data_IF_443134619944
#
_entry.id   IF_443134619944
#
_cell.length_a   1.000
_cell.length_b   1.000
_cell.length_c   1.000
_cell.angle_alpha   90.00
_cell.angle_beta   90.00
_cell.angle_gamma   90.00
#
_symmetry.space_group_name_H-M   'P 1'
#
loop_
_entity.id
_entity.type
_entity.pdbx_description
1 polymer ?
#
# COMPACT_ATOMS: atom_id res chain seq x y z
N UNK A 1 2.58 -25.05 13.46
CA UNK A 1 1.10 -25.40 13.81
C UNK A 1 0.51 -24.06 14.34
N UNK A 2 0.89 -23.34 15.43
CA UNK A 2 -0.14 -22.12 15.78
C UNK A 2 -0.65 -21.29 14.95
N UNK A 3 0.16 -20.78 14.39
CA UNK A 3 -0.33 -19.97 13.08
C UNK A 3 -1.51 -20.20 12.23
N UNK A 4 -1.37 -21.76 11.85
CA UNK A 4 -2.28 -22.23 11.41
C UNK A 4 -4.04 -22.58 11.57
N UNK A 5 -3.77 -22.47 13.09
CA UNK A 5 -4.82 -22.95 14.69
C UNK A 5 -5.64 -21.43 14.34
N UNK A 6 -4.76 -20.68 14.32
CA UNK A 6 -4.77 -19.01 14.74
C UNK A 6 -5.70 -18.72 13.11
N UNK A 7 -5.51 -19.01 12.02
CA UNK A 7 -5.58 -18.50 11.04
C UNK A 7 -7.18 -19.19 10.58
N UNK A 8 -8.07 -20.65 11.19
CA UNK A 8 -8.92 -20.85 11.15
C UNK A 8 -9.95 -20.48 11.98
N UNK A 9 -9.74 -19.38 13.05
CA UNK A 9 -10.59 -19.11 13.98
C UNK A 9 -11.46 -18.01 13.40
N UNK A 10 -13.12 -17.58 13.76
CA UNK A 10 -13.64 -16.51 13.05
C UNK A 10 -13.25 -15.13 13.14
N UNK A 11 -12.23 -15.07 14.34
CA UNK A 11 -11.50 -13.78 14.52
C UNK A 11 -10.31 -13.37 12.94
N UNK A 12 -9.30 -14.55 13.29
CA UNK A 12 -9.11 -14.39 11.86
C UNK A 12 -9.74 -13.79 10.72
N UNK A 13 -11.14 -14.43 10.25
CA UNK A 13 -11.59 -14.46 9.30
C UNK A 13 -12.36 -12.98 8.80
N UNK A 14 -12.80 -12.85 10.43
CA UNK A 14 -12.91 -10.68 10.31
C UNK A 14 -11.64 -10.02 10.22
N UNK A 15 -10.53 -10.30 10.60
CA UNK A 15 -9.08 -9.63 10.69
C UNK A 15 -9.02 -9.55 9.42
N UNK A 16 -9.12 -10.59 8.68
CA UNK A 16 -9.24 -10.67 6.95
C UNK A 16 -10.17 -9.98 5.99
N UNK A 17 -11.04 -9.35 6.43
CA UNK A 17 -12.41 -8.70 5.76
C UNK A 17 -11.97 -7.77 6.04
N UNK A 18 -11.35 -7.36 7.77
CA UNK A 18 -11.14 -5.64 8.12
C UNK A 18 -10.12 -5.56 7.48
N UNK A 19 -9.25 -6.18 6.75
CA UNK A 19 -7.72 -5.61 6.32
C UNK A 19 -8.11 -5.21 4.36
N UNK A 20 -9.14 -5.83 4.04
CA UNK A 20 -9.58 -5.95 2.68
C UNK A 20 -10.37 -4.48 2.82
N UNK A 21 -11.04 -4.58 3.66
CA UNK A 21 -12.29 -3.00 3.48
C UNK A 21 -10.95 -1.92 3.71
N UNK A 22 -10.14 -2.16 5.28
CA UNK A 22 -9.35 -0.82 5.27
C UNK A 22 -8.37 -0.62 3.63
N UNK A 23 -8.16 -1.16 3.35
CA UNK A 23 -7.22 -1.49 2.24
C UNK A 23 -7.78 -0.52 1.13
N UNK A 24 -9.36 -0.94 0.78
CA UNK A 24 -10.29 -0.13 -0.23
C UNK A 24 -10.52 1.64 0.10
N UNK A 25 -11.34 1.35 1.37
CA UNK A 25 -11.03 2.87 2.31
C UNK A 25 -9.54 3.69 1.98
N UNK A 26 -8.89 3.57 2.44
CA UNK A 26 -7.44 4.06 2.53
C UNK A 26 -7.66 4.43 0.44
N UNK A 27 -7.68 3.46 -0.10
CA UNK A 27 -7.51 3.46 -1.28
C UNK A 27 -8.30 4.64 -2.05
N UNK A 28 -9.61 4.55 -1.92
CA UNK A 28 -10.39 5.78 -2.15
C UNK A 28 -10.18 6.94 -1.63
N UNK A 29 -9.73 6.81 -0.24
CA UNK A 29 -9.44 8.04 0.22
C UNK A 29 -8.10 8.93 -0.15
N UNK A 30 -7.37 7.82 -1.20
CA UNK A 30 -5.94 8.82 -1.96
C UNK A 30 -6.64 9.28 -2.70
N UNK A 31 -7.47 8.93 -4.02
CA UNK A 31 -8.09 8.82 -5.08
C UNK A 31 -8.62 10.30 -4.70
N UNK A 32 -9.37 10.72 -3.85
CA UNK A 32 -10.42 11.76 -3.23
C UNK A 32 -9.22 12.87 -3.21
N UNK A 33 -8.34 12.42 -2.70
CA UNK A 33 -7.13 13.21 -2.45
C UNK A 33 -6.38 13.66 -3.51
N UNK A 34 -6.82 13.26 -5.08
CA UNK A 34 -5.67 13.25 -6.04
C UNK A 34 -4.84 12.81 -6.59
N UNK A 35 -4.92 11.38 -5.71
CA UNK A 35 -3.24 10.75 -5.54
C UNK A 35 -3.87 9.94 -6.80
N UNK A 36 -3.00 9.25 -7.46
CA UNK A 36 -3.27 8.41 -8.64
C UNK A 36 -2.67 7.00 -8.56
N UNK A 37 -3.41 5.63 -8.72
CA UNK A 37 -3.36 4.17 -7.89
C UNK A 37 -3.10 4.21 -9.35
N UNK A 38 -2.27 2.61 -9.61
CA UNK A 38 -2.21 2.28 -10.91
C UNK A 38 -3.41 1.02 -11.15
N UNK A 39 -4.10 0.88 -10.02
CA UNK A 39 -5.40 0.12 -10.88
C UNK A 39 -6.67 1.26 -10.52
N UNK A 40 -6.27 2.59 -10.01
CA UNK A 40 -7.69 3.11 -9.45
C UNK A 40 -8.36 2.22 -8.39
N UNK A 41 -7.32 1.54 -7.66
CA UNK A 41 -8.48 0.67 -6.70
C UNK A 41 -7.70 -0.44 -5.78
N UNK A 42 -8.14 -1.30 -5.23
CA UNK A 42 -7.66 -2.42 -4.74
C UNK A 42 -8.87 -3.27 -4.42
N UNK A 43 -8.42 -4.86 -4.43
CA UNK A 43 -9.22 -6.04 -4.17
C UNK A 43 -8.42 -6.52 -3.06
N UNK A 44 -7.31 -6.69 -2.45
CA UNK A 44 -6.44 -6.90 -1.56
C UNK A 44 -5.89 -6.10 -0.40
N UNK A 45 -4.97 -6.54 -0.37
CA UNK A 45 -4.68 -5.79 1.64
C UNK A 45 -3.39 -5.13 0.83
N UNK A 46 -2.89 -4.47 -0.44
CA UNK A 46 -2.39 -3.54 -0.86
C UNK A 46 -2.47 -2.35 -1.47
N UNK A 47 -2.02 -1.52 -1.68
CA UNK A 47 -2.41 -0.35 -2.89
C UNK A 47 -0.78 -0.16 -3.56
N UNK A 48 -0.99 0.56 -4.61
CA UNK A 48 0.20 0.97 -5.59
C UNK A 48 -0.19 1.92 -5.79
N UNK A 49 1.05 3.50 -5.67
CA UNK A 49 0.92 4.53 -5.61
C UNK A 49 1.49 4.99 -7.01
N UNK A 50 0.99 5.57 -8.01
CA UNK A 50 1.81 6.02 -9.49
C UNK A 50 2.25 7.91 -9.08
N UNK A 51 3.57 7.79 -9.09
CA UNK A 51 3.91 8.80 -8.42
C UNK A 51 4.42 10.06 -9.83
N UNK A 52 4.50 9.14 -10.71
CA UNK A 52 5.02 9.97 -12.14
C UNK A 52 3.81 11.43 -12.24
N UNK A 53 3.40 11.97 -11.42
CA UNK A 53 2.26 13.28 -11.58
C UNK A 53 3.42 14.07 -11.08
N UNK A 54 3.85 13.78 -10.21
CA UNK A 54 5.12 14.46 -8.79
C UNK A 54 6.47 14.49 -9.58
N UNK A 55 6.73 13.04 -10.25
CA UNK A 55 8.54 13.22 -10.40
C UNK A 55 8.56 11.74 -11.00
N UNK A 56 9.83 11.50 -12.31
CA UNK A 56 10.14 10.09 -12.46
C UNK A 56 11.43 9.88 -11.40
N UNK A 57 11.29 8.90 -11.27
CA UNK A 57 11.98 8.09 -10.54
C UNK A 57 12.62 8.38 -8.77
N UNK A 58 10.84 9.27 -8.19
CA UNK A 58 11.04 9.67 -7.07
C UNK A 58 10.86 8.78 -5.86
N UNK A 59 10.69 7.79 -5.69
CA UNK A 59 9.52 6.86 -4.75
C UNK A 59 10.75 6.37 -3.96
N UNK A 60 12.06 6.35 -3.79
CA UNK A 60 12.77 6.02 -2.74
C UNK A 60 12.96 7.00 -1.76
N UNK A 61 12.65 8.38 -2.87
CA UNK A 61 13.17 10.13 -2.40
C UNK A 61 11.77 10.03 -1.14
N UNK A 62 10.56 10.15 -1.76
CA UNK A 62 9.06 9.75 -0.88
C UNK A 62 9.13 9.02 0.40
N UNK A 63 9.60 7.54 0.03
CA UNK A 63 9.18 6.90 1.15
C UNK A 63 10.09 7.14 2.03
N UNK A 64 11.62 8.20 1.89
CA UNK A 64 12.22 8.57 2.96
C UNK A 64 11.55 9.54 3.54
N UNK A 65 11.25 10.39 2.98
CA UNK A 65 10.31 11.78 3.73
C UNK A 65 9.27 11.18 4.99
N UNK A 66 8.31 10.43 4.05
CA UNK A 66 7.42 9.31 4.87
C UNK A 66 7.93 8.56 6.02
N UNK A 67 8.95 8.13 5.77
CA UNK A 67 9.44 7.76 6.70
C UNK A 67 10.06 8.48 8.23
N UNK A 68 10.47 9.76 8.06
CA UNK A 68 10.93 10.57 8.62
C UNK A 68 9.73 11.29 9.12
N UNK A 69 8.67 11.20 8.65
CA UNK A 69 7.13 11.46 9.74
C UNK A 69 6.42 10.23 10.00
N UNK A 70 7.54 9.71 10.21
CA UNK A 70 6.66 8.18 11.25
C UNK A 70 5.89 7.02 10.39
N UNK A 71 5.71 7.49 8.68
CA UNK A 71 4.76 5.89 7.99
C UNK A 71 5.91 5.39 7.14
N UNK A 72 5.49 4.29 7.73
CA UNK A 72 7.03 3.21 6.91
C UNK A 72 5.98 2.97 5.69
N UNK A 73 6.67 2.96 4.56
CA UNK A 73 6.62 2.43 2.84
C UNK A 73 7.46 1.91 2.60
N UNK A 74 6.98 1.48 1.09
CA UNK A 74 7.82 0.70 0.02
C UNK A 74 8.12 1.34 -1.06
N UNK A 75 9.45 1.82 -1.86
CA UNK A 75 9.08 2.53 -3.28
C UNK A 75 9.30 1.09 -3.89
N UNK A 76 8.29 0.76 -5.26
CA UNK A 76 7.87 -0.18 -5.67
C UNK A 76 7.81 0.62 -7.79
N UNK A 77 8.37 -0.14 -8.35
CA UNK A 77 8.11 0.11 -9.85
C UNK A 77 6.48 -0.30 -10.22
N UNK A 78 6.27 0.59 -10.78
CA UNK A 78 4.85 0.31 -11.64
C UNK A 78 4.54 0.19 -12.86
N UNK A 79 3.54 -0.69 -13.41
CA UNK A 79 3.54 -0.66 -14.81
C UNK A 79 4.19 0.47 -15.91
N UNK A 80 4.89 -0.21 -16.75
CA UNK A 80 5.47 0.51 -17.57
C UNK A 80 6.49 1.69 -16.98
N UNK A 81 6.93 1.52 -15.96
CA UNK A 81 7.74 2.28 -15.48
C UNK A 81 9.16 3.15 -16.51
N UNK A 82 8.83 4.60 -16.43
CA UNK A 82 9.90 4.89 -17.59
C UNK A 82 11.28 5.13 -16.68
N UNK A 83 10.94 4.94 -15.42
CA UNK A 83 12.39 4.67 -14.78
C UNK A 83 13.40 3.69 -14.51
N UNK A 84 14.58 3.10 -14.11
CA UNK A 84 15.04 1.91 -13.65
C UNK A 84 14.56 1.29 -12.44
N UNK A 85 14.73 0.09 -12.40
CA UNK A 85 14.33 -0.62 -11.37
C UNK A 85 14.88 -0.02 -10.25
N UNK A 86 16.09 0.38 -9.85
CA UNK A 86 17.26 1.17 -8.98
C UNK A 86 16.39 2.41 -8.47
N UNK A 87 15.66 3.20 -9.37
CA UNK A 87 14.92 4.07 -8.67
C UNK A 87 13.71 4.02 -9.38
N UNK A 88 12.99 3.38 -8.94
CA UNK A 88 11.05 3.37 -9.01
C UNK A 88 10.44 4.89 -8.84
N UNK A 89 9.24 4.74 -9.85
CA UNK A 89 8.58 5.46 -10.07
C UNK A 89 7.11 5.59 -8.89
N UNK A 90 7.08 4.18 -7.86
CA UNK A 90 5.84 4.63 -7.82
C UNK A 90 6.09 3.93 -5.87
N UNK A 91 4.92 3.85 -4.82
CA UNK A 91 5.18 3.40 -4.04
C UNK A 91 4.50 2.57 -3.34
N UNK A 92 4.22 1.40 -2.44
CA UNK A 92 3.45 0.64 -2.31
C UNK A 92 3.35 0.64 -0.64
N UNK A 93 1.51 0.82 -0.15
CA UNK A 93 0.95 0.38 1.38
C UNK A 93 0.61 -0.94 1.35
N UNK A 94 0.25 -1.03 2.38
CA UNK A 94 -0.32 -2.25 3.11
C UNK A 94 -1.39 -2.27 4.28
N UNK A 95 -2.65 -2.33 4.41
CA UNK A 95 -3.41 -2.34 5.83
C UNK A 95 -3.04 -3.32 6.74
N UNK A 96 -2.52 -5.12 6.77
CA UNK A 96 -2.65 -5.79 7.71
C UNK A 96 -1.61 -5.54 8.91
N UNK A 97 -0.74 -4.54 8.67
CA UNK A 97 -0.13 -4.34 10.20
C UNK A 97 -1.01 -3.45 11.05
N UNK A 98 -1.55 -2.52 10.43
CA UNK A 98 -1.88 -1.31 10.71
C UNK A 98 -3.73 -2.09 11.79
N UNK A 99 -4.43 -2.98 10.81
CA UNK A 99 -5.76 -3.14 11.06
C UNK A 99 -5.57 -4.76 12.42
N UNK A 100 -4.28 -5.35 12.30
CA UNK A 100 -3.96 -5.94 13.83
C UNK A 100 -3.92 -5.33 14.70
N UNK A 101 -3.83 -4.17 14.66
CA UNK A 101 -3.48 -3.33 15.83
C UNK A 101 -5.05 -2.14 16.20
N UNK A 102 -6.61 -2.72 15.76
CA UNK A 102 -7.53 -2.37 15.85
C UNK A 102 -8.15 -1.31 14.56
#
# INVERSE_FOLDING_TARGET
AISFEEDFSDDFREYAHQTVKNARVLANTLIDNGIKLATNGTDNHLILIDLLGFGIGIGKEVATALEESGIICNANTIPYDPSTPFKPSGLRLGTPMLTTRG
#
